data_IF_001486827122
#
_entry.id   IF_001486827122
#
_cell.length_a   1.000
_cell.length_b   1.000
_cell.length_c   1.000
_cell.angle_alpha   90.00
_cell.angle_beta   90.00
_cell.angle_gamma   90.00
#
_symmetry.space_group_name_H-M   'P 1'
#
loop_
_entity.id
_entity.type
_entity.pdbx_description
1 polymer ?
#
# COMPACT_ATOMS: atom_id res chain seq x y z
N UNK A 1 -18.26 8.54 -52.35
CA UNK A 1 -19.38 8.94 -50.72
C UNK A 1 -20.42 7.99 -50.28
N UNK A 2 -20.29 6.29 -50.91
CA UNK A 2 -21.45 5.39 -50.41
C UNK A 2 -20.69 5.09 -49.20
N UNK A 3 -19.11 5.15 -48.85
CA UNK A 3 -18.58 4.23 -48.04
C UNK A 3 -18.63 5.08 -46.95
N UNK A 4 -18.63 6.71 -46.10
CA UNK A 4 -18.74 7.43 -45.44
C UNK A 4 -20.24 7.19 -44.83
N UNK A 5 -21.25 7.26 -45.08
CA UNK A 5 -22.30 6.60 -44.43
C UNK A 5 -22.90 5.46 -44.08
N UNK A 6 -22.24 4.43 -44.62
CA UNK A 6 -22.11 2.98 -43.89
C UNK A 6 -21.46 3.01 -42.58
N UNK A 7 -20.25 3.81 -42.49
CA UNK A 7 -19.30 3.37 -41.30
C UNK A 7 -20.10 4.58 -40.21
N UNK A 8 -21.00 5.30 -40.56
CA UNK A 8 -21.74 6.04 -39.47
C UNK A 8 -23.13 4.99 -39.18
N UNK A 9 -23.77 4.51 -39.90
CA UNK A 9 -25.19 3.91 -39.90
C UNK A 9 -24.02 2.76 -38.62
N UNK A 10 -23.25 2.02 -39.22
CA UNK A 10 -22.49 1.13 -38.34
C UNK A 10 -22.33 1.32 -36.84
N UNK A 11 -21.73 2.14 -36.91
CA UNK A 11 -21.38 3.11 -35.11
C UNK A 11 -22.43 3.56 -34.33
N UNK A 12 -23.50 4.08 -34.85
CA UNK A 12 -25.05 4.45 -34.32
C UNK A 12 -25.43 2.93 -34.43
N UNK A 13 -25.57 1.93 -35.06
CA UNK A 13 -26.22 0.68 -34.74
C UNK A 13 -25.55 -0.09 -33.61
N UNK A 14 -24.17 0.06 -33.72
CA UNK A 14 -23.38 -0.47 -32.45
C UNK A 14 -23.92 0.26 -31.10
N UNK A 15 -24.00 1.52 -30.86
CA UNK A 15 -23.99 2.74 -30.09
C UNK A 15 -25.76 2.12 -29.82
N UNK A 16 -26.60 2.06 -30.26
CA UNK A 16 -27.47 1.62 -30.30
C UNK A 16 -28.50 0.38 -29.92
N UNK A 17 -27.06 -0.54 -30.13
CA UNK A 17 -27.32 -1.70 -29.77
C UNK A 17 -26.78 -2.12 -28.04
N UNK A 18 -25.68 -1.50 -27.63
CA UNK A 18 -25.14 -1.35 -26.51
C UNK A 18 -26.26 -0.64 -25.45
N UNK A 19 -26.90 0.19 -26.25
CA UNK A 19 -27.93 0.86 -24.80
C UNK A 19 -29.29 -0.07 -25.22
N UNK A 20 -30.06 -0.51 -26.26
CA UNK A 20 -30.61 -1.33 -26.03
C UNK A 20 -30.60 -2.00 -25.03
N UNK A 21 -29.55 -2.98 -24.82
CA UNK A 21 -29.57 -4.06 -24.45
C UNK A 21 -29.83 -4.21 -22.73
N UNK A 22 -29.63 -2.76 -22.09
CA UNK A 22 -30.03 -2.16 -20.66
C UNK A 22 -31.43 -2.12 -20.29
N UNK A 23 -32.47 -2.72 -21.25
CA UNK A 23 -33.57 -2.12 -21.29
C UNK A 23 -34.46 -3.76 -20.80
N UNK A 24 -33.94 -5.06 -21.13
CA UNK A 24 -34.54 -5.95 -20.99
C UNK A 24 -33.79 -7.16 -19.59
N UNK A 25 -35.22 -6.25 -18.75
CA UNK A 25 -35.25 -6.91 -17.27
C UNK A 25 -35.46 -8.57 -17.41
N UNK A 26 -34.57 -9.24 -16.80
CA UNK A 26 -35.07 -10.79 -16.83
C UNK A 26 -34.90 -10.79 -15.09
N UNK A 27 -36.43 -10.71 -14.68
CA UNK A 27 -36.52 -11.12 -13.41
C UNK A 27 -36.18 -12.49 -13.11
N UNK A 28 -34.83 -12.90 -11.75
CA UNK A 28 -35.31 -14.35 -11.40
C UNK A 28 -34.86 -13.82 -10.17
N UNK A 29 -35.81 -14.34 -9.61
CA UNK A 29 -35.17 -14.53 -7.73
C UNK A 29 -34.43 -15.86 -7.31
N UNK A 30 -33.50 -15.27 -6.62
CA UNK A 30 -32.74 -16.22 -6.01
C UNK A 30 -32.60 -16.03 -4.66
N UNK A 31 -33.35 -16.33 -3.50
CA UNK A 31 -32.63 -16.34 -2.36
C UNK A 31 -31.66 -17.46 -1.68
N UNK A 32 -30.82 -16.92 -1.03
CA UNK A 32 -29.52 -17.66 -0.84
C UNK A 32 -28.15 -16.96 -0.49
N UNK A 33 -28.69 -16.26 0.85
CA UNK A 33 -27.14 -15.43 1.32
C UNK A 33 -26.34 -16.44 2.43
N UNK A 34 -25.52 -17.18 1.53
CA UNK A 34 -23.84 -17.50 2.19
C UNK A 34 -23.14 -16.47 2.59
N UNK A 35 -23.05 -16.42 4.00
CA UNK A 35 -21.72 -15.26 4.38
C UNK A 35 -20.38 -15.71 3.88
N UNK A 36 -20.04 -15.05 3.03
CA UNK A 36 -18.80 -14.99 2.20
C UNK A 36 -17.77 -14.28 3.06
N UNK A 37 -16.68 -14.64 3.82
CA UNK A 37 -15.45 -14.05 4.75
C UNK A 37 -14.77 -12.62 3.79
N UNK A 38 -15.14 -11.77 4.33
CA UNK A 38 -14.61 -10.71 4.07
C UNK A 38 -13.37 -10.51 4.03
N UNK A 39 -12.28 -10.83 2.83
CA UNK A 39 -11.23 -10.99 2.48
C UNK A 39 -11.54 -9.37 1.47
N UNK A 40 -10.76 -8.75 1.88
CA UNK A 40 -10.20 -7.31 1.56
C UNK A 40 -10.04 -7.61 0.21
N UNK A 41 -11.02 -7.37 -1.26
CA UNK A 41 -10.79 -7.75 -2.11
C UNK A 41 -9.51 -6.93 -3.16
N UNK A 42 -8.65 -6.75 -3.59
CA UNK A 42 -7.46 -6.26 -4.26
C UNK A 42 -8.50 -5.84 -5.31
N UNK A 43 -8.97 -4.37 -5.72
CA UNK A 43 -9.68 -4.02 -7.11
C UNK A 43 -8.45 -3.59 -8.05
N UNK A 44 -7.25 -4.11 -7.81
CA UNK A 44 -6.05 -4.07 -9.22
C UNK A 44 -6.52 -5.45 -9.95
N UNK A 45 -6.45 -5.40 -11.45
CA UNK A 45 -6.25 -6.30 -12.18
C UNK A 45 -5.80 -6.01 -13.12
N UNK A 46 -4.61 -7.05 -13.60
CA UNK A 46 -4.16 -7.04 -14.74
C UNK A 46 -4.29 -7.04 -16.10
N UNK A 47 -5.79 -7.76 -16.12
CA UNK A 47 -6.08 -7.90 -17.10
C UNK A 47 -7.64 -7.41 -17.35
N UNK A 48 -8.38 -7.71 -18.79
CA UNK A 48 -10.41 -7.67 -19.07
C UNK A 48 -10.90 -8.07 -18.50
N UNK A 49 -11.07 -9.40 -17.90
CA UNK A 49 -11.48 -9.81 -16.73
C UNK A 49 -11.67 -9.00 -15.74
N UNK A 50 -13.22 -8.15 -15.87
CA UNK A 50 -13.54 -7.07 -15.34
C UNK A 50 -14.62 -7.37 -13.93
N UNK A 51 -15.08 -8.78 -14.66
CA UNK A 51 -15.85 -8.95 -13.50
C UNK A 51 -15.53 -10.37 -12.81
N UNK A 52 -14.21 -10.93 -13.19
CA UNK A 52 -14.15 -11.71 -12.49
C UNK A 52 -13.99 -13.50 -12.87
N UNK A 53 -14.67 -13.63 -13.54
CA UNK A 53 -15.31 -14.69 -13.78
C UNK A 53 -14.46 -16.14 -14.22
N UNK A 54 -12.86 -15.19 -14.98
CA UNK A 54 -11.98 -15.94 -15.68
C UNK A 54 -12.17 -16.26 -16.71
N UNK A 55 -13.53 -15.82 -17.62
CA UNK A 55 -13.54 -15.50 -18.97
C UNK A 55 -13.32 -14.21 -19.46
N UNK A 56 -12.92 -13.85 -20.73
CA UNK A 56 -13.20 -12.96 -21.28
C UNK A 56 -14.27 -12.26 -22.19
N UNK A 57 -15.53 -12.23 -22.28
CA UNK A 57 -16.66 -11.91 -22.75
C UNK A 57 -16.60 -10.60 -23.07
N UNK A 58 -16.99 -10.07 -24.23
CA UNK A 58 -17.44 -9.30 -25.12
C UNK A 58 -18.52 -8.70 -24.62
N UNK A 59 -19.91 -9.31 -24.74
CA UNK A 59 -20.75 -8.80 -23.76
C UNK A 59 -21.10 -8.85 -22.03
N UNK A 60 -20.03 -9.24 -21.22
CA UNK A 60 -19.99 -8.92 -20.17
C UNK A 60 -18.50 -7.99 -20.02
N UNK A 61 -17.30 -8.33 -20.25
CA UNK A 61 -16.10 -7.21 -20.05
C UNK A 61 -15.96 -6.03 -20.69
N UNK A 62 -15.96 -6.85 -22.03
CA UNK A 62 -16.06 -5.67 -23.51
C UNK A 62 -17.27 -4.78 -23.07
N UNK A 63 -18.39 -4.88 -22.37
CA UNK A 63 -19.44 -3.92 -22.44
C UNK A 63 -19.37 -3.40 -21.15
N UNK A 64 -18.63 -3.71 -20.16
CA UNK A 64 -18.24 -3.10 -19.14
C UNK A 64 -17.66 -2.34 -19.29
N UNK A 65 -16.37 -2.43 -19.95
CA UNK A 65 -15.14 -1.12 -20.09
C UNK A 65 -16.02 -0.32 -21.46
N UNK A 66 -16.45 -0.73 -22.24
CA UNK A 66 -16.84 0.00 -23.33
C UNK A 66 -18.55 1.20 -22.55
N UNK A 67 -18.85 1.00 -21.60
CA UNK A 67 -20.11 1.76 -20.96
C UNK A 67 -19.25 2.74 -20.04
N UNK A 68 -18.29 2.20 -19.18
CA UNK A 68 -17.45 3.21 -18.51
C UNK A 68 -16.70 4.21 -19.21
N UNK A 69 -16.36 3.59 -20.58
CA UNK A 69 -15.53 4.90 -21.49
C UNK A 69 -16.71 5.62 -21.80
N UNK A 70 -17.87 5.38 -21.98
CA UNK A 70 -19.10 6.52 -22.16
C UNK A 70 -19.38 7.05 -20.86
N UNK A 71 -18.67 7.22 -19.92
CA UNK A 71 -19.15 7.90 -18.71
C UNK A 71 -20.35 7.40 -17.39
N UNK A 72 -21.08 5.89 -18.19
CA UNK A 72 -21.88 5.06 -17.44
C UNK A 72 -21.36 4.71 -16.34
N UNK A 73 -22.22 5.15 -14.82
CA UNK A 73 -21.59 4.48 -13.72
C UNK A 73 -22.90 3.59 -13.08
N UNK A 74 -22.80 3.36 -11.94
CA UNK A 74 -23.93 2.67 -11.49
C UNK A 74 -24.39 1.68 -11.77
N UNK A 75 -25.65 1.33 -11.95
CA UNK A 75 -26.87 0.56 -12.54
C UNK A 75 -26.49 0.67 -13.79
N UNK A 76 -26.46 1.55 -14.53
CA UNK A 76 -26.38 2.00 -15.75
C UNK A 76 -25.28 1.13 -16.40
N UNK A 77 -24.11 0.67 -15.83
CA UNK A 77 -22.54 0.18 -15.59
C UNK A 77 -22.79 -1.08 -16.19
N UNK A 78 -23.53 -1.23 -14.73
CA UNK A 78 -23.42 -3.32 -14.85
C UNK A 78 -24.93 -3.92 -15.11
N UNK A 79 -25.99 -3.07 -15.00
CA UNK A 79 -27.55 -4.05 -15.80
C UNK A 79 -26.70 -4.84 -16.94
N UNK A 80 -27.30 -5.66 -17.08
CA UNK A 80 -27.24 -7.17 -17.85
C UNK A 80 -25.52 -7.25 -18.75
N UNK A 81 -25.04 -6.72 -17.76
CA UNK A 81 -23.30 -6.83 -18.32
C UNK A 81 -22.22 -7.49 -17.54
N UNK A 82 -22.96 -7.94 -16.39
CA UNK A 82 -22.37 -8.85 -15.41
C UNK A 82 -22.92 -10.50 -15.55
N UNK A 83 -21.65 -11.29 -15.95
CA UNK A 83 -22.09 -12.27 -15.59
C UNK A 83 -23.03 -12.92 -14.87
N UNK A 84 -23.56 -14.46 -14.83
CA UNK A 84 -24.21 -14.76 -13.90
C UNK A 84 -23.48 -15.69 -12.48
N UNK A 85 -22.13 -15.90 -13.07
CA UNK A 85 -21.01 -16.29 -12.16
C UNK A 85 -19.75 -15.38 -11.49
N UNK A 86 -19.88 -14.42 -11.94
CA UNK A 86 -19.20 -12.75 -12.19
C UNK A 86 -18.34 -13.01 -10.19
N UNK A 87 -17.54 -12.64 -10.03
CA UNK A 87 -17.04 -12.48 -8.79
C UNK A 87 -17.09 -10.87 -8.28
N UNK A 88 -17.28 -10.07 -9.11
CA UNK A 88 -17.51 -9.29 -8.59
C UNK A 88 -18.73 -8.47 -9.21
N UNK A 89 -19.95 -8.11 -8.54
CA UNK A 89 -21.07 -7.46 -8.79
C UNK A 89 -21.88 -6.52 -8.79
N UNK A 90 -20.83 -5.48 -7.73
CA UNK A 90 -21.02 -4.58 -7.52
C UNK A 90 -20.84 -3.34 -8.26
N UNK A 91 -21.53 -2.14 -9.09
CA UNK A 91 -20.92 -1.13 -9.77
C UNK A 91 -19.78 -0.30 -8.95
N UNK A 92 -19.38 -0.18 -8.13
CA UNK A 92 -18.35 0.58 -7.80
C UNK A 92 -17.03 0.02 -7.75
N UNK A 93 -17.07 -1.14 -7.20
CA UNK A 93 -16.02 -2.38 -7.64
C UNK A 93 -16.06 -2.51 -8.56
N UNK A 94 -16.76 -3.00 -9.56
CA UNK A 94 -16.74 -2.63 -11.21
C UNK A 94 -16.14 -1.77 -11.72
N UNK A 95 -16.48 -0.38 -11.37
CA UNK A 95 -16.05 0.92 -12.16
C UNK A 95 -14.05 1.22 -11.56
N UNK A 96 -13.99 0.87 -10.37
CA UNK A 96 -12.91 1.15 -9.50
C UNK A 96 -11.64 -0.58 -10.64
N UNK A 97 -12.11 -1.68 -11.11
CA UNK A 97 -11.30 -2.43 -11.59
C UNK A 97 -10.86 -1.82 -13.17
N UNK A 98 -12.04 -1.42 -13.64
CA UNK A 98 -11.45 -0.37 -14.53
C UNK A 98 -10.69 0.76 -15.15
N UNK A 99 -11.01 1.51 -13.85
CA UNK A 99 -10.00 2.31 -13.64
C UNK A 99 -8.49 1.99 -13.28
N UNK A 100 -8.35 1.17 -12.80
CA UNK A 100 -7.03 0.10 -12.48
C UNK A 100 -6.28 -0.68 -13.23
N UNK A 101 -7.54 -0.53 -14.79
CA UNK A 101 -6.68 -0.82 -16.27
C UNK A 101 -5.46 0.30 -16.26
N UNK A 102 -6.16 1.68 -16.45
CA UNK A 102 -4.89 3.05 -16.73
C UNK A 102 -5.52 2.91 -18.25
N UNK A 103 -4.07 3.67 -18.65
CA UNK A 103 -3.46 3.48 -19.86
C UNK A 103 -3.48 2.25 -20.80
N UNK A 104 -3.46 1.11 -19.78
CA UNK A 104 -3.86 -0.27 -20.73
C UNK A 104 -4.61 -0.84 -21.29
N UNK A 105 -6.21 0.72 -21.44
CA UNK A 105 -7.05 0.43 -22.20
C UNK A 105 -6.83 1.35 -23.26
N UNK A 106 -5.88 2.00 -23.64
CA UNK A 106 -5.40 2.95 -24.85
C UNK A 106 -4.93 1.52 -25.44
N UNK A 107 -5.95 1.07 -26.54
CA UNK A 107 -5.53 0.11 -27.35
C UNK A 107 -4.71 0.72 -28.24
N UNK A 108 -4.94 1.65 -28.95
CA UNK A 108 -4.07 2.21 -30.33
C UNK A 108 -2.82 3.18 -30.11
N UNK A 109 -2.43 3.25 -28.60
CA UNK A 109 -1.84 4.01 -28.18
C UNK A 109 -1.54 5.77 -28.52
N UNK A 110 -2.84 6.29 -28.95
CA UNK A 110 -2.78 7.79 -29.15
C UNK A 110 -2.70 8.14 -27.76
N UNK A 111 -2.57 7.88 -26.89
CA UNK A 111 -2.52 8.68 -25.77
C UNK A 111 -3.31 9.11 -25.11
N UNK A 112 -4.68 8.38 -25.94
CA UNK A 112 -6.20 9.30 -25.18
C UNK A 112 -7.00 7.39 -24.75
N UNK A 113 -8.13 7.47 -23.79
CA UNK A 113 -8.77 6.12 -23.88
C UNK A 113 -10.17 6.40 -24.11
N UNK A 114 -10.41 5.98 -25.49
CA UNK A 114 -11.73 6.81 -26.12
C UNK A 114 -12.76 5.90 -27.08
N UNK A 115 -14.02 5.72 -26.32
CA UNK A 115 -15.36 4.65 -26.35
C UNK A 115 -15.28 4.20 -28.25
N UNK A 116 -15.13 5.05 -29.06
CA UNK A 116 -15.28 4.70 -30.49
C UNK A 116 -13.76 4.34 -31.30
N UNK A 117 -12.90 4.47 -30.58
CA UNK A 117 -11.58 3.51 -31.01
C UNK A 117 -11.38 2.31 -29.88
N UNK A 118 -10.55 2.59 -28.52
CA UNK A 118 -10.35 1.90 -27.97
C UNK A 118 -11.46 1.05 -27.40
N UNK A 119 -12.07 1.32 -26.70
CA UNK A 119 -13.46 0.63 -26.22
C UNK A 119 -14.31 -0.29 -27.59
N UNK A 120 -13.92 0.04 -28.87
CA UNK A 120 -14.72 -0.78 -29.98
C UNK A 120 -13.82 -1.44 -30.94
N UNK A 121 -12.63 -1.59 -30.69
CA UNK A 121 -11.61 -2.54 -30.71
C UNK A 121 -11.31 -3.45 -30.11
N UNK A 122 -11.89 -3.24 -28.54
CA UNK A 122 -11.63 -4.11 -27.37
C UNK A 122 -13.00 -5.13 -27.91
N UNK A 123 -14.12 -4.05 -27.94
CA UNK A 123 -15.53 -5.38 -27.82
C UNK A 123 -15.30 -6.41 -29.57
N UNK A 124 -15.12 -5.63 -30.19
CA UNK A 124 -14.44 -6.42 -31.42
C UNK A 124 -13.62 -7.41 -31.51
N UNK A 125 -12.63 -7.03 -30.55
CA UNK A 125 -11.54 -8.48 -30.77
C UNK A 125 -12.32 -9.74 -29.62
N UNK A 126 -12.89 -9.18 -28.62
CA UNK A 126 -13.56 -9.87 -27.94
C UNK A 126 -14.64 -10.91 -28.52
N UNK A 127 -15.21 -10.25 -29.31
CA UNK A 127 -15.94 -10.62 -30.80
C UNK A 127 -15.08 -12.28 -31.13
N UNK A 128 -14.25 -11.95 -31.46
CA UNK A 128 -13.29 -12.87 -32.31
C UNK A 128 -13.17 -11.99 -33.52
N UNK A 129 -13.16 -10.62 -33.44
CA UNK A 129 -12.47 -10.19 -34.81
C UNK A 129 -11.19 -10.09 -34.66
N UNK A 130 -10.64 -10.43 -36.12
CA UNK A 130 -9.24 -10.48 -36.61
C UNK A 130 -8.67 -10.01 -37.77
N UNK A 131 -7.85 -9.49 -38.10
CA UNK A 131 -7.28 -8.40 -39.32
C UNK A 131 -7.78 -7.32 -40.09
N UNK A 132 -8.16 -7.26 -41.18
CA UNK A 132 -9.09 -5.39 -41.00
C UNK A 132 -9.81 -5.66 -40.69
N UNK A 133 -10.80 -6.49 -40.02
CA UNK A 133 -12.29 -6.39 -39.74
C UNK A 133 -12.20 -5.62 -37.99
N UNK A 134 -11.05 -6.02 -38.10
CA UNK A 134 -10.64 -5.62 -35.93
C UNK A 134 -10.48 -3.97 -36.10
N UNK A 135 -9.70 -3.68 -36.95
CA UNK A 135 -8.98 -2.42 -37.13
C UNK A 135 -9.76 -1.21 -37.88
N UNK A 136 -10.79 -1.80 -38.83
CA UNK A 136 -11.37 -0.94 -39.73
C UNK A 136 -12.01 0.25 -39.42
N UNK A 137 -12.13 1.93 -40.00
CA UNK A 137 -12.69 2.61 -39.41
C UNK A 137 -12.59 2.87 -37.55
N UNK A 138 -11.62 2.61 -36.87
CA UNK A 138 -11.61 2.41 -35.27
C UNK A 138 -9.98 2.90 -34.90
N UNK A 139 -9.30 2.83 -35.50
CA UNK A 139 -8.11 4.14 -35.06
C UNK A 139 -8.00 4.87 -35.10
N UNK A 140 -7.49 5.48 -33.76
CA UNK A 140 -6.98 6.53 -33.97
C UNK A 140 -6.14 7.50 -34.54
N UNK A 141 -6.83 8.50 -35.00
CA UNK A 141 -5.12 10.02 -36.17
C UNK A 141 -4.23 9.89 -35.02
N UNK A 142 -2.77 9.35 -34.68
CA UNK A 142 -1.96 9.35 -34.54
C UNK A 142 -1.62 8.30 -33.38
N UNK A 143 -2.27 7.57 -33.67
CA UNK A 143 -2.00 5.84 -32.83
C UNK A 143 -0.63 5.42 -33.33
N UNK A 144 -0.12 4.93 -32.38
CA UNK A 144 1.40 4.18 -32.57
C UNK A 144 1.15 2.60 -33.22
N UNK A 145 0.05 2.04 -32.43
CA UNK A 145 -0.46 0.80 -32.82
C UNK A 145 -1.40 0.84 -34.09
N UNK A 146 -1.09 0.85 -35.49
CA UNK A 146 -2.02 1.06 -36.12
C UNK A 146 -2.25 -0.10 -37.10
N UNK A 147 -1.33 -1.63 -36.89
CA UNK A 147 -1.84 -2.77 -38.05
C UNK A 147 -2.84 -3.58 -37.03
N UNK A 148 -3.32 -4.67 -37.89
CA UNK A 148 -4.17 -5.51 -36.67
C UNK A 148 -3.36 -6.66 -36.03
N UNK A 149 -1.77 -6.91 -36.66
CA UNK A 149 -0.71 -7.85 -36.08
C UNK A 149 -0.70 -6.96 -34.90
N UNK A 150 -0.46 -5.68 -34.41
CA UNK A 150 0.08 -4.82 -33.42
C UNK A 150 -1.30 -5.06 -32.25
N UNK A 151 -2.24 -4.74 -32.49
CA UNK A 151 -3.47 -5.09 -31.71
C UNK A 151 -3.97 -6.25 -31.00
N UNK A 152 -3.95 -7.26 -32.13
CA UNK A 152 -3.74 -8.59 -31.78
C UNK A 152 -2.77 -8.96 -30.53
N UNK A 153 -1.86 -8.77 -30.80
CA UNK A 153 -0.16 -9.23 -29.85
C UNK A 153 -1.01 -8.09 -28.44
N UNK A 154 -1.12 -7.05 -28.36
CA UNK A 154 -1.35 -6.53 -27.57
C UNK A 154 -2.76 -7.06 -27.24
N UNK A 155 -4.17 -7.05 -27.49
CA UNK A 155 -5.11 -7.82 -26.83
C UNK A 155 -5.08 -8.95 -26.31
N UNK A 156 -4.28 -10.07 -26.73
CA UNK A 156 -3.65 -11.18 -26.56
C UNK A 156 -3.09 -11.22 -24.89
N UNK A 157 -2.39 -9.82 -24.66
CA UNK A 157 -1.58 -9.70 -23.36
C UNK A 157 -2.76 -9.17 -22.12
N UNK A 158 -3.71 -8.26 -23.04
CA UNK A 158 -4.40 -8.13 -21.97
C UNK A 158 -5.88 -9.15 -21.82
N UNK A 159 -5.63 -10.30 -22.13
CA UNK A 159 -6.67 -11.57 -22.72
C UNK A 159 -5.98 -12.85 -22.00
N UNK A 160 -4.77 -12.34 -21.61
CA UNK A 160 -4.20 -13.47 -20.81
C UNK A 160 -4.56 -13.73 -19.02
N UNK A 161 -4.71 -14.63 -18.34
CA UNK A 161 -4.92 -15.14 -16.79
C UNK A 161 -3.55 -14.92 -16.81
N UNK A 162 -3.40 -14.05 -15.69
CA UNK A 162 -2.18 -13.93 -14.92
C UNK A 162 -2.12 -15.00 -13.74
N UNK A 163 -1.26 -16.03 -13.95
CA UNK A 163 -0.79 -17.37 -13.15
C UNK A 163 0.57 -17.16 -12.52
N UNK A 164 1.14 -16.13 -12.74
CA UNK A 164 2.72 -16.21 -12.15
C UNK A 164 2.46 -15.43 -10.63
N UNK A 165 2.82 -15.95 -9.80
CA UNK A 165 2.92 -14.96 -8.80
C UNK A 165 4.12 -13.58 -8.41
N UNK A 166 3.83 -12.44 -7.72
CA UNK A 166 4.58 -11.26 -7.30
C UNK A 166 6.32 -12.37 -6.91
N UNK A 167 6.93 -11.73 -7.23
CA UNK A 167 8.78 -12.19 -6.56
C UNK A 167 9.06 -11.27 -6.04
N UNK A 168 9.44 -11.44 -4.88
CA UNK A 168 10.42 -10.28 -4.14
C UNK A 168 11.86 -10.34 -4.78
N UNK A 169 12.49 -8.63 -4.88
CA UNK A 169 13.51 -8.57 -5.49
C UNK A 169 14.06 -8.17 -3.53
N UNK A 170 13.73 -7.40 -2.78
CA UNK A 170 14.44 -6.85 -1.68
C UNK A 170 14.82 -8.49 -1.02
N UNK A 171 15.21 -7.89 -0.17
CA UNK A 171 16.63 -9.41 1.21
C UNK A 171 15.10 -9.13 1.90
N UNK A 172 15.40 -10.90 2.67
CA UNK A 172 14.54 -10.74 3.82
C UNK A 172 14.98 -9.88 4.96
N UNK A 173 16.06 -9.55 5.07
CA UNK A 173 17.06 -9.01 6.25
C UNK A 173 16.92 -7.47 6.56
N UNK A 174 16.38 -7.16 7.03
CA UNK A 174 16.92 -5.15 7.68
C UNK A 174 17.36 -4.85 8.59
N UNK A 175 18.54 -4.32 9.15
CA UNK A 175 18.92 -3.46 10.46
C UNK A 175 18.49 -1.81 9.72
N UNK A 176 17.95 -1.76 11.68
CA UNK A 176 17.40 0.05 11.72
C UNK A 176 18.03 -0.32 13.07
N UNK A 177 18.20 1.47 13.28
CA UNK A 177 18.80 1.53 14.54
C UNK A 177 17.31 1.76 15.69
N UNK A 178 17.59 1.72 16.69
CA UNK A 178 16.63 2.34 17.78
C UNK A 178 16.02 3.36 17.62
N UNK A 179 15.02 3.84 19.34
CA UNK A 179 14.54 5.16 19.21
C UNK A 179 13.91 5.84 18.02
N UNK A 180 14.01 4.99 16.67
CA UNK A 180 13.05 5.44 15.40
C UNK A 180 12.31 4.40 15.01
N UNK A 181 11.09 4.61 14.22
CA UNK A 181 10.42 3.22 13.38
C UNK A 181 10.73 3.35 12.04
N UNK A 182 11.66 4.15 11.39
CA UNK A 182 11.59 3.66 9.82
C UNK A 182 12.42 2.30 10.03
N UNK A 183 12.55 1.69 8.95
CA UNK A 183 13.58 0.36 8.48
C UNK A 183 13.64 0.70 7.26
N UNK A 184 12.92 0.64 5.90
CA UNK A 184 13.24 0.23 4.62
C UNK A 184 11.60 0.31 3.42
N UNK A 185 12.52 -0.36 2.50
CA UNK A 185 11.03 -0.50 1.68
C UNK A 185 11.25 -2.66 1.20
N UNK A 186 10.35 -2.85 1.27
CA UNK A 186 10.30 -4.41 0.67
C UNK A 186 9.48 -4.13 -1.13
N UNK A 187 10.61 -4.63 -1.90
CA UNK A 187 10.24 -4.28 -3.20
C UNK A 187 9.78 -5.74 -3.86
N UNK A 188 8.97 -6.16 -4.51
CA UNK A 188 8.47 -7.27 -5.39
C UNK A 188 8.27 -6.99 -6.89
N UNK A 189 8.91 -7.57 -7.99
CA UNK A 189 8.29 -7.85 -9.38
C UNK A 189 6.82 -8.93 -9.69
N UNK A 190 6.29 -8.63 -10.85
CA UNK A 190 5.75 -9.57 -11.24
C UNK A 190 5.90 -9.60 -13.05
N UNK A 191 5.61 -10.69 -13.44
CA UNK A 191 6.00 -10.17 -15.18
C UNK A 191 5.14 -10.11 -16.27
N UNK A 192 3.28 -10.11 -15.28
CA UNK A 192 1.93 -10.13 -16.04
C UNK A 192 1.37 -8.59 -15.31
N UNK A 193 1.87 -8.48 -14.07
CA UNK A 193 1.20 -7.34 -13.84
C UNK A 193 2.06 -6.05 -13.15
N UNK A 194 1.84 -4.69 -13.20
CA UNK A 194 2.42 -3.51 -12.74
C UNK A 194 2.25 -2.86 -11.31
N UNK A 195 1.16 -3.72 -10.46
CA UNK A 195 0.52 -3.09 -9.15
C UNK A 195 0.77 -4.80 -8.07
N UNK A 196 1.73 -4.19 -7.40
CA UNK A 196 1.70 -5.21 -6.64
C UNK A 196 1.62 -4.14 -5.18
N UNK A 197 0.95 -5.12 -4.24
CA UNK A 197 0.23 -4.80 -3.38
C UNK A 197 1.00 -5.34 -1.80
N UNK A 198 1.20 -4.76 -0.62
CA UNK A 198 1.73 -5.02 0.28
C UNK A 198 1.16 -5.53 1.34
N UNK A 199 1.28 -6.74 2.33
CA UNK A 199 0.44 -6.42 3.68
C UNK A 199 1.87 -7.37 4.28
N UNK A 200 1.40 -7.18 5.92
CA UNK A 200 2.60 -7.90 6.70
C UNK A 200 1.29 -8.70 7.99
N UNK A 201 2.23 -9.60 8.51
CA UNK A 201 1.45 -10.53 9.48
C UNK A 201 2.02 -9.51 11.07
N UNK A 202 1.44 -9.92 12.24
CA UNK A 202 1.24 -9.12 13.16
C UNK A 202 0.97 -7.63 13.67
N UNK A 203 1.52 -7.48 14.82
CA UNK A 203 1.39 -6.26 14.89
C UNK A 203 2.67 -5.35 15.63
N UNK A 204 3.86 -5.88 15.38
CA UNK A 204 5.48 -5.42 15.81
C UNK A 204 5.47 -4.45 15.17
N UNK A 205 5.35 -4.49 13.59
CA UNK A 205 5.59 -4.01 12.33
C UNK A 205 5.05 -3.60 10.98
N UNK A 206 4.58 -2.29 10.84
CA UNK A 206 3.71 -2.22 9.90
C UNK A 206 4.92 -1.66 8.49
N UNK A 207 3.59 -2.47 7.31
CA UNK A 207 3.57 -2.17 6.16
C UNK A 207 2.61 -1.38 5.23
N UNK A 208 3.09 -0.26 4.09
CA UNK A 208 2.19 0.34 3.36
C UNK A 208 1.85 -0.62 2.17
N UNK A 209 0.85 -0.32 1.49
CA UNK A 209 0.33 -1.34 0.30
C UNK A 209 1.99 -0.82 -0.53
N UNK A 210 2.42 0.12 -0.58
CA UNK A 210 3.79 0.81 -1.78
C UNK A 210 4.91 -0.16 -0.72
N UNK A 211 4.79 -0.75 0.25
CA UNK A 211 5.87 -1.58 0.86
C UNK A 211 7.21 -0.99 1.41
N UNK A 212 6.65 0.43 2.15
CA UNK A 212 7.13 0.88 2.84
C UNK A 212 7.15 0.03 4.63
N UNK A 213 8.12 -0.38 4.93
CA UNK A 213 8.26 -0.88 5.94
C UNK A 213 8.62 0.14 7.61
N UNK A 214 7.95 0.18 8.40
CA UNK A 214 8.08 0.39 9.37
C UNK A 214 7.83 -0.37 10.98
N UNK A 215 8.77 -0.10 12.17
CA UNK A 215 8.58 -0.29 13.60
C UNK A 215 7.03 0.35 13.97
N UNK A 216 5.82 -0.64 14.41
CA UNK A 216 4.80 0.10 15.12
C UNK A 216 5.14 1.17 16.33
N UNK A 217 5.58 1.09 17.00
CA UNK A 217 6.50 2.06 17.56
C UNK A 217 8.08 1.74 17.57
N UNK A 218 8.87 2.90 18.15
CA UNK A 218 10.30 2.97 18.06
C UNK A 218 10.71 1.71 19.14
N UNK A 219 11.71 0.96 18.64
CA UNK A 219 12.03 -0.34 19.35
C UNK A 219 13.60 0.80 20.68
N UNK A 220 13.95 -0.49 21.46
CA UNK A 220 14.65 -0.37 22.30
C UNK A 220 15.33 -1.52 22.25
N UNK A 221 16.74 -1.56 22.07
CA UNK A 221 17.73 -2.22 21.50
C UNK A 221 17.64 -2.68 23.06
N UNK A 222 18.17 -2.62 24.70
CA UNK A 222 18.07 -3.12 25.34
C UNK A 222 16.91 -4.08 26.06
N UNK A 223 16.06 -3.63 25.27
CA UNK A 223 14.36 -5.02 25.49
C UNK A 223 14.05 -5.32 24.36
N UNK A 224 14.45 -5.42 23.32
CA UNK A 224 14.32 -6.39 21.81
C UNK A 224 15.24 -6.12 20.65
N UNK A 225 15.77 -6.98 20.58
CA UNK A 225 17.13 -6.45 19.87
C UNK A 225 16.81 -7.28 18.64
N UNK A 226 15.36 -7.62 17.76
CA UNK A 226 15.17 -8.12 16.71
C UNK A 226 13.17 -8.60 16.21
N UNK A 227 12.86 -8.45 15.72
CA UNK A 227 11.63 -8.67 14.94
C UNK A 227 11.60 -9.46 13.67
N UNK A 228 10.29 -10.42 13.72
CA UNK A 228 10.09 -11.11 12.77
C UNK A 228 8.88 -10.72 12.42
N UNK A 229 8.16 -10.99 10.78
CA UNK A 229 7.07 -11.46 10.49
C UNK A 229 6.96 -11.28 8.95
N UNK A 230 5.81 -11.99 8.35
CA UNK A 230 5.39 -12.45 7.33
C UNK A 230 5.28 -11.39 6.44
N UNK A 231 5.58 -11.15 5.36
CA UNK A 231 5.14 -10.15 4.16
C UNK A 231 4.73 -11.22 3.19
N UNK A 232 3.83 -10.47 2.82
CA UNK A 232 2.71 -11.19 1.78
C UNK A 232 2.91 -10.08 0.63
N UNK A 233 3.24 -10.37 -1.26
CA UNK A 233 3.19 -9.38 -1.87
C UNK A 233 2.10 -10.26 -2.84
N UNK A 234 0.91 -9.18 -3.30
CA UNK A 234 -0.15 -9.79 -4.17
C UNK A 234 -0.26 -8.58 -5.46
N UNK A 235 -0.34 -9.61 -6.78
CA UNK A 235 -0.60 -8.69 -7.99
C UNK A 235 -2.05 -8.58 -7.78
N UNK A 236 -3.17 -8.46 -6.97
CA UNK A 236 -4.45 -9.34 -7.00
C UNK A 236 -5.27 -10.39 -7.56
N UNK A 237 -4.30 -11.05 -8.05
CA UNK A 237 -4.64 -12.57 -8.27
C UNK A 237 -4.16 -13.78 -7.70
N UNK A 238 -2.80 -13.21 -7.61
CA UNK A 238 -1.64 -14.73 -7.27
C UNK A 238 -1.53 -14.09 -5.92
N UNK A 239 -0.21 -14.54 -5.00
CA UNK A 239 0.18 -13.93 -3.45
C UNK A 239 1.38 -14.67 -3.16
N UNK A 240 2.65 -14.04 -3.20
CA UNK A 240 3.86 -14.75 -2.30
C UNK A 240 4.13 -14.25 -0.85
N UNK A 241 4.76 -14.92 -0.35
CA UNK A 241 5.03 -14.45 0.82
C UNK A 241 6.91 -14.70 1.21
N UNK A 242 6.85 -13.59 1.71
CA UNK A 242 8.70 -13.85 2.64
C UNK A 242 8.36 -13.59 4.34
N UNK A 243 9.04 -14.29 4.96
CA UNK A 243 9.10 -14.01 6.16
C UNK A 243 10.80 -13.30 6.12
N UNK A 244 10.68 -12.13 6.92
CA UNK A 244 11.77 -11.00 7.21
C UNK A 244 12.07 -11.05 8.53
N UNK A 245 13.34 -10.60 8.89
CA UNK A 245 13.99 -10.31 10.07
C UNK A 245 14.48 -8.93 9.95
N UNK A 246 14.04 -8.35 11.37
CA UNK A 246 14.40 -7.13 11.07
C UNK A 246 15.21 -6.83 12.65
N UNK A 247 16.77 -6.88 12.27
CA UNK A 247 17.50 -6.49 13.64
C UNK A 247 17.52 -5.16 13.77
N UNK A 248 17.28 -4.79 15.10
CA UNK A 248 18.15 -3.90 15.50
C UNK A 248 19.16 -3.09 16.08
N UNK A 249 19.50 -2.00 15.93
CA UNK A 249 21.24 -1.44 16.22
C UNK A 249 20.97 -0.49 17.34
N UNK A 250 21.85 -0.81 17.94
CA UNK A 250 22.27 0.14 19.42
C UNK A 250 22.53 1.76 19.09
N UNK A 251 22.13 2.11 19.66
CA UNK A 251 22.46 3.71 19.71
C UNK A 251 22.54 4.14 21.07
N UNK A 252 23.76 4.55 21.34
CA UNK A 252 24.21 5.10 22.46
C UNK A 252 23.24 6.56 23.22
N UNK A 253 22.58 6.03 24.11
CA UNK A 253 22.14 7.14 24.95
C UNK A 253 22.72 7.97 25.97
N UNK A 254 21.76 9.08 26.66
CA UNK A 254 22.30 9.51 27.63
C UNK A 254 21.78 8.76 29.52
N UNK A 255 22.47 8.85 29.77
CA UNK A 255 22.73 8.55 31.57
C UNK A 255 21.03 8.91 31.86
N UNK A 256 20.02 8.42 32.26
CA UNK A 256 18.94 8.70 32.93
C UNK A 256 19.19 8.81 34.76
N UNK A 257 18.18 10.24 34.75
CA UNK A 257 18.43 10.55 36.17
C UNK A 257 17.47 11.20 36.65
N UNK A 258 16.60 10.72 38.04
CA UNK A 258 15.60 10.89 38.54
C UNK A 258 15.51 12.72 38.92
N UNK A 259 14.67 13.06 39.88
CA UNK A 259 14.64 14.41 40.53
C UNK A 259 14.79 14.36 41.84
N UNK A 260 15.65 15.18 42.10
CA UNK A 260 15.40 14.99 43.52
C UNK A 260 15.66 16.15 44.63
N UNK A 261 14.86 15.92 45.54
CA UNK A 261 14.66 17.20 46.58
C UNK A 261 15.11 16.28 48.09
N UNK A 262 15.85 16.80 48.92
CA UNK A 262 16.54 16.59 49.95
C UNK A 262 16.63 17.78 51.14
N UNK A 263 16.25 17.14 52.50
CA UNK A 263 16.31 17.35 53.25
C UNK A 263 17.30 16.95 54.77
N UNK A 264 18.10 18.18 54.47
CA UNK A 264 19.11 17.62 55.88
C UNK A 264 18.76 18.94 56.86
N UNK A 265 19.70 18.29 57.84
CA UNK A 265 19.70 19.35 59.57
C UNK A 265 20.52 19.52 59.66
N UNK A 266 20.94 21.19 59.77
CA UNK A 266 21.63 21.92 60.18
C UNK A 266 23.06 21.11 60.56
N UNK A 267 24.44 21.61 60.76
CA UNK A 267 25.45 21.73 61.38
C UNK A 267 26.05 19.81 61.15
N UNK A 268 25.41 19.90 59.93
CA UNK A 268 26.03 18.28 59.70
C UNK A 268 26.02 18.56 58.26
N UNK A 269 27.45 17.88 57.31
CA UNK A 269 27.46 17.55 56.13
C UNK A 269 26.76 16.57 55.02
N UNK A 270 25.93 15.77 55.97
CA UNK A 270 25.44 14.66 54.89
C UNK A 270 24.08 15.10 54.52
N UNK A 271 23.91 14.68 53.20
CA UNK A 271 22.35 15.64 52.52
C UNK A 271 21.71 13.92 51.99
N UNK A 272 22.55 13.15 51.28
CA UNK A 272 22.29 11.83 50.54
C UNK A 272 22.71 11.08 49.51
N UNK A 273 22.18 10.43 48.74
CA UNK A 273 22.67 9.89 47.55
C UNK A 273 22.19 10.25 45.90
N UNK A 274 22.38 10.78 45.11
CA UNK A 274 22.44 10.66 43.33
C UNK A 274 22.47 9.59 43.02
N UNK A 275 21.43 8.70 42.08
CA UNK A 275 21.82 7.70 41.34
C UNK A 275 21.01 8.20 40.01
N UNK A 276 22.23 7.89 39.30
CA UNK A 276 21.97 7.81 37.77
C UNK A 276 22.22 6.23 37.08
N UNK A 277 21.66 6.30 36.17
CA UNK A 277 21.68 4.71 35.12
C UNK A 277 21.84 4.90 33.78
N UNK A 278 22.47 4.31 33.05
CA UNK A 278 22.38 4.36 31.76
C UNK A 278 22.03 3.08 31.24
N UNK A 279 21.27 3.76 30.11
CA UNK A 279 20.91 2.21 29.44
C UNK A 279 21.49 1.44 29.23
N UNK A 280 22.52 1.56 28.24
CA UNK A 280 23.35 0.33 27.92
C UNK A 280 24.37 -0.25 28.96
N UNK A 281 24.18 0.17 30.34
CA UNK A 281 24.93 -0.05 31.44
C UNK A 281 26.53 0.24 31.77
N UNK A 282 26.89 1.28 31.05
CA UNK A 282 28.08 2.27 30.88
C UNK A 282 27.64 2.87 32.47
N UNK A 283 29.47 3.17 32.58
CA UNK A 283 29.64 3.95 33.55
C UNK A 283 29.47 5.09 33.80
N UNK A 284 28.48 5.63 34.85
CA UNK A 284 27.76 6.89 34.50
C UNK A 284 28.68 7.66 35.86
N UNK A 285 29.25 8.84 35.17
CA UNK A 285 30.02 10.00 36.36
C UNK A 285 29.42 11.30 36.68
N UNK A 286 29.28 11.41 37.81
CA UNK A 286 28.48 12.53 38.19
C UNK A 286 29.29 13.91 38.89
N UNK A 287 28.66 15.06 38.66
CA UNK A 287 29.08 16.49 38.99
C UNK A 287 27.97 17.11 39.71
N UNK A 288 28.52 18.21 40.30
CA UNK A 288 27.53 19.12 40.68
C UNK A 288 28.18 20.58 40.43
N UNK A 289 27.03 21.45 40.32
CA UNK A 289 27.37 22.86 40.18
C UNK A 289 27.56 23.49 41.14
N UNK A 290 28.42 24.48 41.21
CA UNK A 290 29.10 25.20 42.39
C UNK A 290 29.80 24.73 43.22
N UNK A 291 29.98 25.47 44.34
CA UNK A 291 31.22 25.26 45.27
C UNK A 291 30.54 24.63 46.81
N UNK A 292 29.40 25.08 46.86
CA UNK A 292 28.89 24.62 48.13
C UNK A 292 28.10 23.53 48.55
N UNK A 293 27.86 22.39 47.24
CA UNK A 293 27.84 20.93 47.31
C UNK A 293 28.75 20.16 46.74
N UNK A 294 28.97 19.25 47.33
CA UNK A 294 30.14 18.05 46.68
C UNK A 294 29.43 16.91 46.30
N UNK A 295 29.30 16.00 45.04
CA UNK A 295 29.20 14.92 44.94
C UNK A 295 29.85 14.15 44.46
N UNK A 296 30.25 12.60 45.03
CA UNK A 296 31.43 12.10 44.84
C UNK A 296 31.23 10.61 43.60
N UNK A 297 32.16 10.52 43.14
CA UNK A 297 31.95 9.42 41.85
C UNK A 297 30.56 8.14 41.86
N UNK A 298 30.31 7.82 43.85
CA UNK A 298 29.42 7.12 43.72
C UNK A 298 27.93 8.06 44.33
N UNK A 299 27.81 8.96 44.03
CA UNK A 299 26.73 9.84 44.43
C UNK A 299 26.04 10.08 45.53
N UNK A 300 27.45 9.93 46.10
CA UNK A 300 27.14 10.38 47.94
C UNK A 300 26.87 12.27 47.55
N UNK A 301 26.20 13.03 48.19
CA UNK A 301 26.00 14.53 47.95
C UNK A 301 26.08 14.42 49.39
N UNK A 302 26.55 15.42 49.73
CA UNK A 302 27.05 16.36 50.50
C UNK A 302 27.26 17.79 50.59
N UNK A 303 27.33 18.57 51.86
CA UNK A 303 27.36 19.93 51.82
C UNK A 303 29.10 20.21 52.13
N UNK A 304 29.77 20.97 51.03
CA UNK A 304 31.26 21.77 51.26
C UNK A 304 31.85 21.83 52.66
N UNK A 305 30.63 22.61 53.80
CA UNK A 305 30.88 23.00 55.66
C UNK A 305 29.37 22.65 55.45
N UNK A 306 29.35 22.59 56.71
CA UNK A 306 28.43 22.11 57.84
C UNK A 306 27.13 23.86 57.70
N UNK A 307 25.54 23.24 56.99
CA UNK A 307 25.14 24.66 56.98
C UNK A 307 24.54 25.20 58.32
N UNK A 308 24.23 26.52 58.33
CA UNK A 308 23.53 27.39 59.14
C UNK A 308 22.17 28.02 59.19
N UNK A 309 20.94 27.36 59.51
CA UNK A 309 19.82 27.54 58.64
C UNK A 309 19.51 28.99 59.32
N UNK A 310 19.55 29.29 60.08
CA UNK A 310 19.35 31.10 60.30
C UNK A 310 20.34 31.85 59.37
N UNK A 311 21.54 31.29 58.64
CA UNK A 311 22.41 32.15 58.20
C UNK A 311 21.46 31.92 56.29
N UNK A 312 21.17 30.18 56.08
CA UNK A 312 20.93 30.27 54.72
C UNK A 312 20.16 28.68 54.99
N UNK A 313 19.08 29.29 54.80
CA UNK A 313 17.73 27.75 54.70
C UNK A 313 17.95 26.70 53.47
N UNK A 314 18.38 27.14 52.67
CA UNK A 314 17.61 26.37 50.86
C UNK A 314 19.53 26.26 50.84
N UNK A 315 19.84 25.29 49.73
CA UNK A 315 20.29 25.09 48.68
C UNK A 315 20.85 24.41 47.31
N UNK A 316 21.18 25.26 46.11
CA UNK A 316 20.36 25.03 44.87
C UNK A 316 21.34 24.28 43.87
N UNK A 317 21.45 23.46 43.34
CA UNK A 317 22.56 22.99 42.39
C UNK A 317 22.12 22.17 40.84
N UNK A 318 22.78 22.11 39.96
CA UNK A 318 22.62 21.17 39.07
C UNK A 318 23.48 20.27 39.36
N UNK A 319 23.07 18.90 39.41
CA UNK A 319 23.92 17.59 38.89
C UNK A 319 23.71 17.58 37.81
N UNK A 320 24.80 16.76 37.17
CA UNK A 320 25.01 16.59 35.45
C UNK A 320 25.66 14.73 35.98
N UNK A 321 24.96 14.17 35.17
CA UNK A 321 25.62 12.84 34.51
C UNK A 321 25.94 12.84 33.28
N UNK A 322 27.13 11.66 33.06
CA UNK A 322 27.88 11.89 31.80
C UNK A 322 28.54 10.38 31.77
#
# INVERSE_FOLDING_TARGET
>A
MKTVESSHILKSALVALVISISSASVYSSNEGAEQQSTASKSSATSNIDIDGNEEFDALTDGLLILRSMFGLTNSPLITGAVAGDALYVDAEEIQSRIEGLGNRLDIDNDGNIDALTDGLVTLRYLFGLTGDPLISDVIATGADRITAEDIEAYMAVLTSLDTEPPVFTSQATFTAAENQTAIGTVTATDANSSSIAFSISGSELSITSDGVLSFASAPDYETKTSYTATVTASDGTNLTTQDIVVSVSDVDEAPIMGVFNYTADENQTSIGSVVATDPEGEAVSLSVSGSELLITSGGVLSFSSAPDYETKSSYTATVTAT
#
